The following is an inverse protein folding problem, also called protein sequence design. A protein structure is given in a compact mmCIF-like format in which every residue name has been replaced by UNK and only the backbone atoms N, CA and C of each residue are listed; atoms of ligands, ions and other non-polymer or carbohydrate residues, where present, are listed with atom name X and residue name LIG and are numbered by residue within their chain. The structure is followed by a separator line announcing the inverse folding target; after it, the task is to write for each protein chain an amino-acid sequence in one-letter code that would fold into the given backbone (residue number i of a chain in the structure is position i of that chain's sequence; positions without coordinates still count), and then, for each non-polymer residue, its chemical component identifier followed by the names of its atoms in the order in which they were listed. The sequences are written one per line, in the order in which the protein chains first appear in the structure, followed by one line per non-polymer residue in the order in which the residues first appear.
data_IF_417052624691
#
_entry.id   IF_417052624691
#
_cell.length_a   1.000
_cell.length_b   1.000
_cell.length_c   1.000
_cell.angle_alpha   90.00
_cell.angle_beta   90.00
_cell.angle_gamma   90.00
#
_symmetry.space_group_name_H-M   'P 1'
#
loop_
_entity.id
_entity.type
_entity.pdbx_description
1 polymer ?
#
# COMPACT_ATOMS: atom_id res chain seq x y z
N UNK A 1 -5.42 -8.59 2.71
CA UNK A 1 -4.68 -7.12 2.35
C UNK A 1 -3.81 -7.09 3.73
N UNK A 2 -2.54 -7.85 3.89
CA UNK A 2 -1.85 -7.36 4.96
C UNK A 2 -1.48 -6.01 5.21
N UNK A 3 -1.17 -5.50 6.44
CA UNK A 3 -0.63 -3.85 7.30
C UNK A 3 0.86 -3.77 7.35
N UNK A 4 1.64 -3.08 6.32
CA UNK A 4 2.66 -3.15 6.56
C UNK A 4 3.96 -4.76 5.99
N UNK A 5 3.41 -5.32 5.53
CA UNK A 5 4.24 -6.14 4.74
C UNK A 5 4.91 -5.80 4.09
N UNK A 6 6.25 -6.23 4.21
CA UNK A 6 7.46 -5.73 3.06
C UNK A 6 7.44 -7.01 1.63
N UNK A 7 8.20 -6.13 0.59
CA UNK A 7 7.98 -6.93 -0.63
C UNK A 7 8.75 -7.85 -0.48
N UNK A 8 9.77 -8.34 0.03
CA UNK A 8 10.79 -9.06 0.45
C UNK A 8 10.07 -10.11 1.43
N UNK A 9 9.42 -10.20 2.00
CA UNK A 9 8.88 -10.44 3.15
C UNK A 9 8.19 -11.45 3.16
N UNK A 10 8.28 -12.29 1.49
CA UNK A 10 7.30 -13.39 1.09
C UNK A 10 8.15 -14.42 0.81
N UNK A 11 7.94 -15.63 0.56
CA UNK A 11 8.98 -16.56 -0.21
C UNK A 11 8.89 -16.40 -1.09
N UNK A 12 7.67 -16.05 -2.30
CA UNK A 12 7.48 -15.92 -3.72
C UNK A 12 8.44 -15.24 -4.01
N UNK A 13 8.81 -13.64 -3.05
CA UNK A 13 9.95 -12.84 -3.37
C UNK A 13 11.12 -13.22 -2.93
N UNK A 14 11.53 -14.24 -2.30
CA UNK A 14 13.06 -14.57 -2.37
C UNK A 14 12.78 -14.83 -0.79
N UNK A 15 12.17 -14.45 0.40
CA UNK A 15 12.38 -14.45 2.02
C UNK A 15 13.00 -15.83 2.12
N UNK A 16 14.01 -15.98 2.66
CA UNK A 16 14.62 -17.59 3.49
C UNK A 16 14.48 -17.26 5.15
N UNK A 17 14.03 -16.36 5.44
CA UNK A 17 13.70 -16.03 6.94
C UNK A 17 12.37 -16.71 7.28
N UNK A 18 11.44 -15.87 6.63
CA UNK A 18 10.05 -15.45 7.06
C UNK A 18 9.49 -16.82 6.07
N UNK A 19 8.15 -17.51 6.78
CA UNK A 19 7.89 -18.58 6.26
C UNK A 19 6.43 -18.56 5.50
N UNK A 20 5.97 -18.48 4.59
CA UNK A 20 4.53 -18.27 3.85
C UNK A 20 4.24 -19.39 2.68
N UNK A 21 4.28 -20.47 3.26
CA UNK A 21 3.66 -21.80 2.83
C UNK A 21 2.58 -21.49 1.98
N UNK A 22 1.66 -21.26 2.59
CA UNK A 22 0.26 -20.75 2.09
C UNK A 22 0.13 -19.46 1.18
N UNK A 23 0.58 -18.98 1.31
CA UNK A 23 0.83 -17.86 0.38
C UNK A 23 1.45 -17.78 -0.80
N UNK A 24 2.74 -18.80 -0.63
CA UNK A 24 3.59 -19.17 -1.72
C UNK A 24 3.14 -20.10 -2.81
N UNK A 25 2.11 -20.91 -1.95
CA UNK A 25 0.98 -22.02 -2.55
C UNK A 25 0.35 -21.46 -3.45
N UNK A 26 -0.17 -20.43 -3.09
CA UNK A 26 -1.55 -19.50 -3.72
C UNK A 26 -0.66 -18.92 -5.12
N UNK A 27 0.57 -17.95 -4.60
CA UNK A 27 1.34 -17.28 -5.55
C UNK A 27 1.63 -18.41 -7.18
N UNK A 28 1.88 -19.61 -6.56
CA UNK A 28 1.93 -20.53 -7.63
C UNK A 28 1.18 -20.86 -8.52
N UNK A 29 -0.13 -20.90 -7.73
CA UNK A 29 -1.77 -21.07 -8.34
C UNK A 29 -2.10 -20.27 -9.50
N UNK A 30 -1.42 -19.14 -9.18
CA UNK A 30 -2.24 -17.47 -9.86
C UNK A 30 -0.96 -16.45 -10.56
N UNK A 31 -1.39 -15.54 -11.02
CA UNK A 31 -0.47 -14.61 -11.30
C UNK A 31 0.52 -13.85 -10.67
N UNK A 32 1.64 -13.73 -10.49
CA UNK A 32 2.49 -12.67 -9.59
C UNK A 32 2.59 -11.34 -9.91
N UNK A 33 2.60 -10.11 -9.46
CA UNK A 33 2.82 -9.09 -9.97
C UNK A 33 3.95 -8.99 -9.49
N UNK A 34 5.30 -8.71 -10.10
CA UNK A 34 6.77 -8.00 -9.79
C UNK A 34 6.15 -6.68 -9.92
N UNK A 35 5.79 -5.75 -10.43
CA UNK A 35 5.15 -4.51 -10.34
C UNK A 35 4.21 -4.20 -9.69
N UNK A 36 3.48 -4.37 -8.59
CA UNK A 36 2.54 -4.04 -7.98
C UNK A 36 2.93 -2.92 -6.71
N UNK A 37 2.13 -1.55 -6.77
CA UNK A 37 2.31 -0.47 -6.10
C UNK A 37 1.11 0.17 -5.28
N UNK A 38 0.95 0.27 -4.12
CA UNK A 38 0.37 0.94 -3.47
C UNK A 38 -0.32 2.72 -3.82
N UNK A 39 -0.87 3.06 -3.26
CA UNK A 39 -1.57 4.70 -4.44
C UNK A 39 -0.57 5.63 -3.41
N UNK A 40 -0.04 4.98 -2.56
CA UNK A 40 1.03 6.10 -1.35
C UNK A 40 1.59 5.19 -0.53
N UNK A 41 2.89 5.95 0.06
CA UNK A 41 3.77 4.95 1.03
C UNK A 41 3.12 5.22 2.57
N UNK A 42 2.12 5.16 2.84
CA UNK A 42 1.45 5.00 3.78
C UNK A 42 0.37 4.53 4.02
N UNK A 43 -0.48 3.80 4.93
CA UNK A 43 -1.58 2.92 5.41
C UNK A 43 -2.82 3.21 4.65
N UNK A 44 -3.33 4.85 5.76
CA UNK A 44 -4.52 5.48 5.21
C UNK A 44 -4.50 6.50 4.12
N UNK A 45 -3.54 6.94 2.93
CA UNK A 45 -3.68 7.34 1.85
C UNK A 45 -3.67 6.29 0.81
N UNK A 46 -2.91 5.08 1.07
CA UNK A 46 -3.05 3.86 0.27
C UNK A 46 -4.73 3.49 0.13
N UNK A 47 -5.40 2.86 1.58
CA UNK A 47 -6.24 2.67 1.47
C UNK A 47 -7.51 3.38 0.85
N UNK A 48 -7.57 4.73 0.98
CA UNK A 48 -7.96 5.88 0.34
C UNK A 48 -8.40 5.60 -1.31
N UNK A 49 -6.72 5.62 -2.01
CA UNK A 49 -6.50 5.40 -3.53
C UNK A 49 -7.42 4.13 -3.81
N UNK A 50 -6.90 3.20 -2.88
CA UNK A 50 -8.04 1.26 -3.05
C UNK A 50 -9.48 1.67 -3.11
N UNK A 51 -9.89 2.37 -2.31
CA UNK A 51 -11.48 2.23 -2.18
C UNK A 51 -12.02 3.45 -3.72
N UNK A 52 -11.23 4.32 -3.81
CA UNK A 52 -11.81 5.30 -4.92
C UNK A 52 -11.30 5.43 -5.96
N UNK A 53 -10.02 4.64 -5.96
CA UNK A 53 -9.75 4.80 -7.48
C UNK A 53 -8.94 5.77 -8.33
N UNK A 54 -9.00 6.65 -7.76
CA UNK A 54 -8.02 7.98 -7.33
C UNK A 54 -6.88 8.03 -6.94
N UNK A 55 -6.29 9.16 -7.28
CA UNK A 55 -4.74 9.13 -6.49
C UNK A 55 -5.35 10.56 -5.24
N UNK A 56 -4.09 10.06 -4.52
CA UNK A 56 -4.18 11.29 -2.86
C UNK A 56 -4.64 12.30 -3.42
N UNK A 57 -4.20 13.07 -4.46
CA UNK A 57 -4.00 14.52 -4.52
C UNK A 57 -5.48 14.84 -4.64
N UNK A 58 -6.31 14.07 -4.74
CA UNK A 58 -8.24 14.51 -4.65
C UNK A 58 -8.31 14.10 -3.40
N UNK A 59 -7.73 13.22 -3.20
CA UNK A 59 -8.78 12.84 -1.44
C UNK A 59 -8.32 13.82 -0.36
N UNK A 60 -7.17 14.53 -0.31
CA UNK A 60 -6.14 15.23 -0.04
C UNK A 60 -6.11 14.39 1.35
N UNK A 61 -6.32 13.25 1.66
CA UNK A 61 -5.67 12.12 2.54
C UNK A 61 -4.05 11.91 2.30
N UNK A 62 -3.21 12.70 3.42
CA UNK A 62 -1.48 12.82 2.88
C UNK A 62 -1.19 11.76 3.91
N UNK A 63 -1.46 11.80 4.88
CA UNK A 63 -0.34 11.19 6.11
C UNK A 63 -1.68 10.95 7.10
N UNK A 64 -1.41 9.09 7.78
CA UNK A 64 -2.14 9.24 9.23
C UNK A 64 -1.93 9.94 9.73
N UNK A 65 -2.50 10.68 10.79
CA UNK A 65 -2.73 11.75 11.70
C UNK A 65 -2.12 13.36 11.04
N UNK A 66 -2.99 14.45 11.46
CA UNK A 66 -2.96 15.46 11.02
C UNK A 66 -1.65 16.13 11.24
N UNK A 67 -1.14 15.99 12.06
CA UNK A 67 0.33 16.16 12.81
C UNK A 67 1.69 16.06 12.01
N UNK A 68 2.11 16.82 11.61
CA UNK A 68 3.79 17.08 11.21
C UNK A 68 4.27 15.96 11.87
N UNK A 69 4.93 15.37 11.85
CA UNK A 69 5.45 14.34 12.69
C UNK A 69 7.32 14.84 12.73
N UNK A 70 7.97 16.02 13.45
CA UNK A 70 9.21 16.11 13.11
C UNK A 70 9.37 17.94 13.75
N UNK A 71 10.26 18.71 13.96
CA UNK A 71 11.15 19.85 14.40
C UNK A 71 10.73 21.20 13.40
N UNK A 72 9.23 22.07 13.61
CA UNK A 72 9.30 22.88 12.48
C UNK A 72 10.66 23.60 11.77
N UNK A 73 11.62 23.62 12.90
CA UNK A 73 13.07 24.94 12.34
C UNK A 73 13.39 23.81 11.28
N UNK A 74 13.24 22.58 10.98
CA UNK A 74 13.78 21.62 10.17
C UNK A 74 12.95 21.15 8.81
N UNK A 75 11.70 22.02 8.41
CA UNK A 75 10.77 22.19 7.53
C UNK A 75 11.20 23.30 6.64
N UNK A 76 11.71 23.25 5.63
CA UNK A 76 11.64 24.63 4.61
C UNK A 76 10.77 24.82 4.40
N UNK A 77 9.44 24.48 4.32
CA UNK A 77 8.12 24.80 3.50
C UNK A 77 7.23 24.68 4.91
N UNK A 78 6.48 25.63 4.51
CA UNK A 78 5.09 25.68 5.62
C UNK A 78 4.26 24.70 5.22
N UNK A 79 3.99 23.44 6.66
CA UNK A 79 3.62 22.13 6.44
C UNK A 79 1.66 22.20 7.06
N UNK A 80 1.02 21.31 6.60
CA UNK A 80 -0.16 21.38 7.31
C UNK A 80 -0.23 21.06 8.55
N UNK A 81 -1.24 21.81 9.26
CA UNK A 81 -1.76 21.69 10.96
C UNK A 81 -3.01 21.01 10.65
N UNK A 82 -3.72 20.34 11.87
CA UNK A 82 -4.91 19.87 11.84
C UNK A 82 -5.75 21.25 12.10
N UNK A 83 -7.06 21.04 11.25
CA UNK A 83 -8.30 22.13 10.97
C UNK A 83 -8.47 23.60 11.74
N UNK A 84 -7.59 23.80 12.95
CA UNK A 84 -7.87 24.61 14.02
C UNK A 84 -6.69 25.52 13.71
N UNK A 85 -6.38 25.73 12.98
CA UNK A 85 -5.45 27.11 12.41
C UNK A 85 -5.47 27.49 10.92
N UNK A 86 -6.34 28.74 11.57
CA UNK A 86 -6.87 29.89 10.72
C UNK A 86 -5.41 30.46 10.29
N UNK A 87 -5.02 30.77 8.81
CA UNK A 87 -4.14 31.63 8.83
C UNK A 87 -2.55 31.46 8.90
N UNK A 88 -2.25 30.53 9.06
CA UNK A 88 -0.39 30.19 9.00
C UNK A 88 0.06 29.47 7.96
N UNK A 89 -1.10 29.54 6.63
CA UNK A 89 -0.65 29.17 5.45
C UNK A 89 -0.34 27.47 5.42
N UNK A 90 -0.98 26.93 5.81
CA UNK A 90 -1.14 25.57 6.10
C UNK A 90 -2.14 24.85 5.09
N UNK A 91 -1.50 23.37 4.63
CA UNK A 91 -1.93 22.90 3.71
C UNK A 91 -3.35 22.02 4.32
N UNK A 92 -4.71 21.81 3.71
CA UNK A 92 -5.17 20.69 4.06
C UNK A 92 -5.17 19.58 4.32
N UNK A 93 -5.36 18.90 5.23
CA UNK A 93 -5.18 17.53 4.99
C UNK A 93 -6.63 16.86 5.41
N UNK A 94 -6.81 15.74 5.03
CA UNK A 94 -8.22 14.93 5.67
C UNK A 94 -7.98 13.63 6.54
N UNK A 95 -8.61 13.82 7.54
CA UNK A 95 -8.34 12.56 8.38
C UNK A 95 -9.19 11.53 8.04
N UNK A 96 -9.87 11.86 7.55
CA UNK A 96 -11.47 10.75 6.94
C UNK A 96 -11.48 11.11 5.34
N UNK A 97 -12.26 9.95 4.99
CA UNK A 97 -12.41 9.74 3.48
C UNK A 97 -13.60 10.36 3.67
N UNK A 98 -13.96 11.93 2.63
CA UNK A 98 -15.26 12.29 2.23
C UNK A 98 -16.08 11.63 1.87
N UNK A 99 -17.76 11.33 2.67
CA UNK A 99 -18.77 10.06 2.20
C UNK A 99 -18.53 10.51 0.74
N UNK A 100 -19.33 11.86 -0.08
CA UNK A 100 -19.11 11.61 -1.04
C UNK A 100 -18.36 11.20 -2.21
N UNK A 101 -17.15 10.26 -1.73
CA UNK A 101 -16.72 9.93 -2.92
C UNK A 101 -17.41 8.26 -2.94
N UNK A 102 -17.68 8.02 -4.28
CA UNK A 102 -18.07 6.46 -4.91
C UNK A 102 -16.92 5.64 -4.50
N UNK A 103 -16.88 4.39 -3.62
CA UNK A 103 -15.95 3.51 -3.06
C UNK A 103 -16.31 2.49 -3.84
N UNK A 104 -15.31 1.31 -3.77
CA UNK A 104 -15.29 -0.04 -4.38
C UNK A 104 -16.87 -0.76 -3.91
N UNK A 105 -17.28 -0.69 -2.39
CA UNK A 105 -18.29 -0.96 -1.94
C UNK A 105 -19.91 -0.34 -2.47
N UNK A 106 -19.27 1.05 -2.50
CA UNK A 106 -21.15 1.63 -3.33
C UNK A 106 -21.44 1.37 -4.69
N UNK A 107 -19.75 0.87 -5.41
CA UNK A 107 -20.11 0.54 -6.64
C UNK A 107 -20.59 -1.19 -6.97
N UNK A 108 -19.99 -1.79 -6.78
CA UNK A 108 -20.28 -3.15 -6.49
C UNK A 108 -21.64 -3.55 -5.81
N UNK A 109 -22.21 -2.92 -4.97
CA UNK A 109 -24.02 -2.97 -4.74
C UNK A 109 -24.77 -2.47 -5.51
N UNK A 110 -24.82 -1.48 -6.48
CA UNK A 110 -25.32 -1.54 -7.99
C UNK A 110 -24.89 -2.53 -8.79
N UNK A 111 -24.30 -3.52 -8.32
CA UNK A 111 -24.24 -5.13 -9.29
C UNK A 111 -24.63 -5.92 -8.45
N UNK A 112 -25.63 -6.12 -7.48
CA UNK A 112 -26.02 -6.89 -6.41
C UNK A 112 -25.00 -7.96 -5.63
N UNK A 113 -23.85 -7.34 -5.56
CA UNK A 113 -22.72 -7.85 -4.53
C UNK A 113 -23.35 -7.30 -3.33
N UNK A 114 -22.91 -8.31 -2.44
CA UNK A 114 -22.91 -8.09 -0.98
C UNK A 114 -21.80 -8.16 -0.48
N UNK A 115 -21.40 -6.93 0.53
CA UNK A 115 -19.73 -6.34 0.62
C UNK A 115 -19.91 -6.33 1.51
N UNK A 116 -18.42 -6.65 2.34
CA UNK A 116 -17.98 -6.63 3.54
C UNK A 116 -16.31 -5.97 3.66
N UNK A 117 -16.51 -5.63 5.21
CA UNK A 117 -15.54 -4.99 4.66
C UNK A 117 -14.53 -5.52 6.48
N UNK A 118 -13.43 -5.81 6.69
CA UNK A 118 -13.21 -7.03 7.57
C UNK A 118 -11.82 -6.34 8.22
N UNK A 119 -11.28 -6.15 9.47
CA UNK A 119 -10.15 -5.47 10.06
C UNK A 119 -10.06 -4.08 9.92
N UNK A 120 -8.72 -3.33 9.74
CA UNK A 120 -8.30 -2.29 9.70
C UNK A 120 -8.88 -1.45 8.79
N UNK A 121 -9.47 -0.60 9.06
CA UNK A 121 -10.39 0.46 7.98
C UNK A 121 -9.76 1.80 7.81
N UNK A 122 -9.12 2.56 8.66
CA UNK A 122 -8.51 3.52 9.18
C UNK A 122 -9.06 4.65 7.46
N UNK A 123 -10.09 4.88 7.23
CA UNK A 123 -10.85 6.07 6.74
C UNK A 123 -11.71 6.26 7.20
N UNK A 124 -11.73 6.84 8.43
CA UNK A 124 -12.83 7.77 9.25
C UNK A 124 -13.99 6.94 9.50
N UNK A 125 -15.44 7.36 10.72
CA UNK A 125 -16.11 6.55 11.21
C UNK A 125 -17.30 6.10 9.71
N UNK A 126 -17.46 6.54 8.51
CA UNK A 126 -18.44 5.97 7.61
C UNK A 126 -17.90 4.38 7.06
N UNK A 127 -18.50 3.66 6.68
CA UNK A 127 -19.22 2.56 6.28
C UNK A 127 -18.64 2.80 4.82
N UNK A 128 -18.80 4.00 4.35
CA UNK A 128 -18.55 3.60 3.01
C UNK A 128 -18.85 3.17 1.64
N UNK A 129 -20.42 2.55 2.49
CA UNK A 129 -21.34 1.50 1.42
C UNK A 129 -20.69 0.12 1.79
N UNK A 130 -19.60 -0.55 2.70
CA UNK A 130 -19.79 -1.79 3.08
C UNK A 130 -21.48 -2.14 3.74
N UNK A 131 -21.85 -3.55 3.40
CA UNK A 131 -23.43 -3.73 3.90
C UNK A 131 -22.54 -4.42 5.14
N UNK A 132 -21.49 -5.31 5.61
CA UNK A 132 -20.80 -5.71 6.46
C UNK A 132 -19.85 -4.79 7.29
N UNK A 133 -19.67 -4.09 8.12
CA UNK A 133 -18.24 -3.15 8.37
C UNK A 133 -18.01 -3.96 9.42
N UNK A 134 -16.87 -4.25 9.73
CA UNK A 134 -16.14 -4.92 11.51
C UNK A 134 -16.30 -3.74 12.16
N UNK A 135 -15.84 -2.44 12.05
CA UNK A 135 -15.61 -1.46 12.71
C UNK A 135 -16.51 -0.51 13.21
N UNK A 136 -17.95 -0.53 12.56
CA UNK A 136 -19.10 -0.20 12.27
C UNK A 136 -18.71 1.70 12.33
N UNK A 137 -18.02 1.75 10.75
CA UNK A 137 -17.36 2.87 10.96
C UNK A 137 -16.41 3.81 11.90
N UNK A 138 -16.29 2.68 13.31
CA UNK A 138 -15.32 3.86 13.96
C UNK A 138 -13.91 3.53 13.51
N UNK A 139 -13.24 4.69 12.90
CA UNK A 139 -11.96 4.55 12.91
C UNK A 139 -10.61 4.89 14.13
N UNK A 140 -11.50 4.75 15.25
CA UNK A 140 -10.33 5.09 16.92
C UNK A 140 -10.89 4.08 17.80
N UNK A 141 -12.19 3.72 17.87
CA UNK A 141 -12.57 2.66 19.30
C UNK A 141 -12.32 1.37 19.73
N UNK A 142 -12.49 0.17 18.00
CA UNK A 142 -12.72 -0.63 17.88
C UNK A 142 -10.61 -1.01 18.08
N UNK A 143 -10.28 0.10 17.29
CA UNK A 143 -8.40 0.00 17.36
C UNK A 143 -7.61 -0.38 18.74
N UNK A 144 -8.24 -0.20 19.91
CA UNK A 144 -7.71 -0.21 20.63
C UNK A 144 -8.09 -1.81 21.25
N UNK A 145 -9.54 -2.44 20.47
CA UNK A 145 -9.14 -3.99 21.25
C UNK A 145 -8.01 -4.98 20.05
N UNK A 146 -8.13 -4.27 19.01
CA UNK A 146 -7.25 -5.42 17.95
C UNK A 146 -6.39 -5.29 18.18
N UNK A 147 -6.00 -3.71 18.39
CA UNK A 147 -4.14 -3.36 18.16
C UNK A 147 -3.37 -4.16 19.49
N UNK A 148 -3.80 -5.08 20.65
CA UNK A 148 -3.35 -5.35 21.23
C UNK A 148 -2.90 -6.69 21.57
N UNK A 149 -4.19 -7.43 20.59
CA UNK A 149 -4.20 -8.86 20.71
C UNK A 149 -3.91 -9.74 19.61
N UNK A 150 -3.34 -10.71 20.29
CA UNK A 150 -2.22 -11.61 19.63
C UNK A 150 -3.13 -12.52 18.24
N UNK A 151 -4.50 -12.55 18.84
CA UNK A 151 -5.28 -13.53 17.86
C UNK A 151 -5.57 -12.62 16.81
N UNK A 152 -6.24 -11.66 16.60
CA UNK A 152 -6.53 -10.76 15.76
C UNK A 152 -6.64 -11.26 14.15
N UNK A 153 -5.47 -11.76 13.87
CA UNK A 153 -5.35 -12.05 12.27
C UNK A 153 -6.29 -13.73 12.24
N UNK A 154 -6.08 -14.54 13.57
CA UNK A 154 -7.36 -15.48 13.47
C UNK A 154 -8.83 -15.30 13.99
N UNK A 155 -8.74 -13.79 14.95
CA UNK A 155 -10.43 -13.70 14.80
C UNK A 155 -11.04 -12.94 13.05
N UNK A 156 -10.07 -12.19 12.74
CA UNK A 156 -10.97 -11.90 11.60
C UNK A 156 -10.77 -13.02 10.48
N UNK A 157 -9.74 -14.42 10.07
CA UNK A 157 -10.32 -15.13 9.83
C UNK A 157 -11.49 -15.79 9.53
N UNK A 158 -11.45 -16.24 10.87
CA UNK A 158 -12.77 -17.14 11.56
C UNK A 158 -13.91 -16.03 10.86
N UNK A 159 -13.94 -14.91 10.84
CA UNK A 159 -15.10 -13.79 10.24
C UNK A 159 -15.33 -13.51 8.85
N UNK A 160 -14.18 -13.94 7.84
CA UNK A 160 -14.11 -14.24 6.64
C UNK A 160 -14.72 -15.70 6.29
N UNK A 161 -14.03 -16.61 7.10
CA UNK A 161 -14.97 -18.13 6.54
C UNK A 161 -16.18 -17.81 6.83
N UNK A 162 -16.59 -17.66 7.75
CA UNK A 162 -18.12 -17.43 8.44
C UNK A 162 -19.16 -16.64 6.93
N UNK A 163 -18.32 -15.00 6.67
CA UNK A 163 -19.48 -14.74 5.47
C UNK A 163 -18.97 -15.67 4.75
N UNK A 164 -17.80 -16.06 4.49
CA UNK A 164 -18.13 -16.51 2.84
C UNK A 164 -19.16 -18.54 2.73
N UNK A 165 -19.08 -18.45 4.07
CA UNK A 165 -20.35 -19.54 4.41
C UNK A 165 -21.39 -19.46 4.28
N UNK A 166 -21.99 -17.66 4.63
CA UNK A 166 -23.39 -17.59 4.70
C UNK A 166 -23.90 -16.82 3.07
N UNK A 167 -22.69 -16.66 2.28
CA UNK A 167 -22.83 -15.89 1.19
C UNK A 167 -22.69 -16.50 -0.13
N UNK A 168 -22.22 -17.80 -0.08
CA UNK A 168 -21.79 -18.52 -0.69
C UNK A 168 -22.69 -18.59 -1.87
N UNK A 169 -24.08 -18.58 -2.09
CA UNK A 169 -25.34 -18.52 -3.23
C UNK A 169 -25.05 -17.49 -3.92
N UNK A 170 -24.66 -15.93 -3.17
CA UNK A 170 -24.69 -14.50 -3.82
C UNK A 170 -23.41 -13.95 -4.45
N UNK A 171 -23.17 -13.36 -5.24
CA UNK A 171 -22.07 -12.57 -5.30
C UNK A 171 -22.00 -12.10 -4.54
N UNK A 172 -20.36 -11.56 -3.78
CA UNK A 172 -20.14 -11.12 -2.78
C UNK A 172 -18.22 -10.57 -3.31
N UNK A 173 -18.14 -9.73 -2.32
CA UNK A 173 -16.62 -8.90 -2.09
C UNK A 173 -16.70 -8.70 -0.45
N UNK A 174 -15.11 -9.28 -0.52
CA UNK A 174 -14.49 -9.46 0.86
C UNK A 174 -13.15 -8.46 0.59
N UNK A 175 -13.20 -7.39 1.76
CA UNK A 175 -11.82 -6.61 1.95
C UNK A 175 -11.86 -6.79 3.20
N UNK A 176 -10.76 -7.77 3.26
CA UNK A 176 -10.33 -8.43 4.31
C UNK A 176 -8.57 -7.80 4.51
N UNK A 177 -8.92 -7.21 5.82
CA UNK A 177 -7.88 -6.23 6.24
C UNK A 177 -7.13 -6.69 7.44
N UNK A 178 -6.10 -7.10 7.39
CA UNK A 178 -5.60 -7.91 8.52
C UNK A 178 -4.92 -6.00 9.20
N UNK A 179 -4.45 -6.67 10.89
CA UNK A 179 -4.00 -5.79 11.60
C UNK A 179 -2.25 -5.97 11.24
N UNK A 180 -2.00 -7.27 11.55
CA UNK A 180 -0.47 -7.91 11.10
C UNK A 180 -0.46 -7.72 9.57
N UNK A 181 0.89 -6.99 9.62
CA UNK A 181 2.18 -7.30 10.72
C UNK A 181 2.27 -6.12 11.14
N UNK A 182 1.71 -4.94 11.12
CA UNK A 182 2.07 -3.63 11.97
C UNK A 182 2.22 -3.73 13.39
N UNK A 183 2.53 -2.45 13.49
CA UNK A 183 3.30 -2.46 15.52
C UNK A 183 2.12 -2.28 15.87
N UNK A 184 2.00 -2.63 17.18
CA UNK A 184 3.34 -3.23 18.31
C UNK A 184 3.32 -4.44 17.62
N UNK A 185 4.54 -4.99 17.17
CA UNK A 185 5.08 -6.40 17.39
C UNK A 185 4.91 -7.09 18.01
N UNK A 186 3.57 -8.20 18.18
CA UNK A 186 3.53 -9.04 19.29
C UNK A 186 3.03 -10.23 18.30
N UNK A 187 3.14 -11.20 18.94
CA UNK A 187 2.75 -12.55 18.12
C UNK A 187 2.65 -13.91 19.58
N UNK A 188 2.37 -14.58 18.94
CA UNK A 188 2.08 -15.91 19.97
C UNK A 188 3.54 -16.51 20.32
N UNK A 189 3.75 -16.69 22.11
CA UNK A 189 4.90 -16.88 22.58
C UNK A 189 5.63 -18.11 21.60
N UNK A 190 4.92 -19.56 21.79
CA UNK A 190 5.18 -20.31 20.88
C UNK A 190 5.71 -20.79 19.51
N UNK A 191 4.92 -19.86 18.81
CA UNK A 191 5.26 -19.27 17.23
C UNK A 191 6.51 -18.16 17.38
N UNK A 192 6.77 -17.37 18.59
CA UNK A 192 7.99 -16.58 18.14
C UNK A 192 9.21 -17.80 18.47
N UNK A 193 8.80 -18.71 19.46
CA UNK A 193 10.20 -19.39 19.80
C UNK A 193 10.34 -20.63 18.90
N UNK A 194 9.51 -20.66 17.93
CA UNK A 194 10.19 -21.41 16.68
C UNK A 194 11.06 -20.77 15.87
N UNK A 195 10.70 -19.56 15.76
CA UNK A 195 11.34 -18.85 15.22
C UNK A 195 12.40 -17.92 15.45
N UNK A 196 12.69 -18.20 17.16
CA UNK A 196 13.85 -18.11 17.98
C UNK A 196 14.77 -19.06 17.61
N UNK A 197 14.41 -20.32 17.75
CA UNK A 197 15.36 -21.39 17.28
C UNK A 197 15.54 -21.59 16.23
N UNK A 198 15.17 -21.12 15.51
CA UNK A 198 15.25 -20.74 13.78
C UNK A 198 16.48 -19.94 13.50
N UNK A 199 16.21 -18.62 13.94
CA UNK A 199 17.42 -17.54 13.90
C UNK A 199 18.90 -18.04 14.78
N UNK A 200 18.74 -18.92 15.66
CA UNK A 200 20.03 -19.28 15.95
C UNK A 200 20.63 -20.73 15.85
N UNK A 201 19.44 -21.20 14.83
CA UNK A 201 20.44 -22.28 14.12
C UNK A 201 21.44 -22.44 13.07
N UNK A 202 21.47 -21.01 12.73
CA UNK A 202 22.61 -20.88 11.75
C UNK A 202 22.49 -19.33 11.83
N UNK A 203 24.14 -18.63 11.36
CA UNK A 203 24.46 -17.13 10.74
C UNK A 203 23.47 -16.67 9.58
N UNK A 204 22.82 -15.00 9.82
CA UNK A 204 22.06 -14.43 9.01
C UNK A 204 22.46 -13.64 8.68
N UNK A 205 22.18 -12.94 7.30
CA UNK A 205 22.77 -11.92 6.64
C UNK A 205 22.18 -10.78 7.18
N UNK A 206 21.17 -10.61 8.39
CA UNK A 206 20.49 -9.52 8.74
C UNK A 206 19.89 -10.25 10.32
N UNK A 207 19.94 -9.15 11.13
CA UNK A 207 19.27 -8.98 12.65
C UNK A 207 17.57 -9.40 12.23
N UNK A 208 16.78 -11.03 11.57
CA UNK A 208 15.58 -10.71 11.47
C UNK A 208 14.45 -10.88 12.98
N UNK A 209 13.92 -10.02 13.15
CA UNK A 209 12.82 -10.02 13.73
C UNK A 209 11.98 -11.09 14.12
N UNK A 210 12.21 -11.71 14.82
CA UNK A 210 11.42 -13.13 14.72
C UNK A 210 9.96 -13.02 15.24
N UNK A 211 9.58 -11.76 16.10
CA UNK A 211 8.19 -11.60 16.68
C UNK A 211 7.65 -11.65 15.07
N UNK A 212 8.22 -10.75 14.33
CA UNK A 212 7.51 -10.22 13.04
C UNK A 212 7.29 -11.55 12.15
N UNK A 213 7.60 -12.59 12.22
CA UNK A 213 8.05 -13.57 11.00
C UNK A 213 6.84 -14.28 11.84
N UNK A 214 6.81 -14.70 13.15
CA UNK A 214 5.36 -14.95 13.91
C UNK A 214 4.35 -14.07 13.67
N UNK A 215 4.26 -13.12 13.69
CA UNK A 215 3.01 -12.48 12.97
C UNK A 215 2.64 -12.61 11.77
N UNK A 216 3.77 -12.66 10.41
CA UNK A 216 3.41 -12.90 8.92
C UNK A 216 2.85 -14.58 8.87
N UNK A 217 3.18 -15.61 9.38
CA UNK A 217 2.82 -16.87 9.43
C UNK A 217 1.42 -16.86 9.92
N UNK A 218 1.11 -16.04 11.16
CA UNK A 218 -0.44 -15.64 11.35
C UNK A 218 -1.06 -15.12 10.12
N UNK A 219 -0.28 -14.55 9.13
CA UNK A 219 -1.12 -13.85 8.15
C UNK A 219 -1.31 -14.82 7.10
N UNK A 220 -0.09 -15.88 6.90
CA UNK A 220 0.27 -16.55 5.86
C UNK A 220 -1.39 -18.13 6.26
N UNK A 221 -1.54 -18.41 7.60
CA UNK A 221 -2.54 -19.51 8.00
C UNK A 221 -3.75 -18.61 7.51
N UNK A 222 -4.07 -17.45 8.15
CA UNK A 222 -5.30 -16.96 7.47
C UNK A 222 -5.38 -16.95 6.06
N UNK A 223 -4.21 -16.83 4.97
CA UNK A 223 -4.47 -16.64 3.66
C UNK A 223 -4.90 -18.03 3.22
N UNK A 224 -4.22 -19.06 3.66
CA UNK A 224 -4.52 -20.68 3.53
C UNK A 224 -5.90 -20.99 3.81
N UNK A 225 -6.13 -20.73 5.01
CA UNK A 225 -7.82 -20.78 5.69
C UNK A 225 -8.86 -20.28 5.06
N UNK A 226 -8.67 -18.74 4.52
CA UNK A 226 -9.78 -18.11 3.63
C UNK A 226 -9.81 -18.90 2.31
N UNK A 227 -8.99 -19.19 1.59
CA UNK A 227 -8.63 -20.29 0.31
C UNK A 227 -9.62 -21.26 0.31
N UNK A 228 -8.85 -22.24 1.05
CA UNK A 228 -10.13 -23.06 1.85
C UNK A 228 -11.36 -23.08 1.53
N UNK A 229 -11.95 -22.06 2.89
CA UNK A 229 -13.48 -21.81 3.02
C UNK A 229 -13.82 -21.65 1.55
N UNK A 230 -13.21 -20.85 0.20
CA UNK A 230 -14.11 -20.44 -0.97
C UNK A 230 -13.87 -22.40 -1.56
N UNK A 231 -12.83 -23.04 -1.60
CA UNK A 231 -13.01 -24.30 -2.21
C UNK A 231 -13.89 -25.19 -1.27
N UNK A 232 -13.78 -25.50 -0.14
CA UNK A 232 -15.50 -26.17 0.46
C UNK A 232 -16.84 -25.82 0.41
N UNK A 233 -16.71 -24.09 0.01
CA UNK A 233 -18.51 -23.75 -0.46
C UNK A 233 -18.27 -23.80 -2.24
N UNK A 234 -17.64 -24.33 -2.76
CA UNK A 234 -17.32 -24.75 -3.66
C UNK A 234 -17.34 -23.48 -5.09
N UNK A 235 -16.84 -22.56 -4.70
CA UNK A 235 -17.07 -21.00 -5.17
C UNK A 235 -15.39 -20.51 -5.67
N UNK A 236 -14.45 -20.94 -5.35
CA UNK A 236 -13.84 -20.85 -5.67
C UNK A 236 -12.91 -20.47 -6.79
N UNK A 237 -13.72 -21.27 -8.07
CA UNK A 237 -13.80 -21.14 -9.50
C UNK A 237 -13.85 -19.84 -9.99
N UNK A 238 -15.12 -19.72 -9.29
CA UNK A 238 -15.91 -18.39 -9.49
C UNK A 238 -15.09 -16.95 -9.07
N UNK A 239 -14.26 -17.12 -8.15
CA UNK A 239 -13.69 -15.91 -7.18
C UNK A 239 -12.17 -15.76 -7.64
N UNK A 240 -12.56 -14.08 -7.81
CA UNK A 240 -10.84 -13.50 -7.64
C UNK A 240 -10.34 -13.48 -6.47
N UNK A 241 -9.36 -14.28 -6.05
CA UNK A 241 -8.62 -14.10 -5.08
C UNK A 241 -7.36 -12.91 -5.21
N UNK A 242 -6.95 -12.26 -4.32
CA UNK A 242 -6.48 -11.48 -4.52
C UNK A 242 -5.18 -11.31 -3.07
N UNK A 243 -4.13 -11.11 -2.97
CA UNK A 243 -3.30 -11.28 -1.89
C UNK A 243 -2.32 -9.57 -2.13
N UNK A 244 -2.29 -9.06 -1.30
CA UNK A 244 -1.46 -7.92 -1.41
C UNK A 244 -1.28 -6.93 0.11
N UNK A 245 -0.19 -6.00 -0.06
CA UNK A 245 0.28 -5.33 1.20
C UNK A 245 -0.34 -3.68 0.92
N UNK A 246 -0.81 -2.96 1.97
CA UNK A 246 -1.11 -1.66 1.55
C UNK A 246 0.11 -0.89 1.53
N UNK A 247 1.30 -0.95 1.98
CA UNK A 247 2.25 -0.02 1.92
C UNK A 247 3.61 -1.14 2.03
N UNK A 248 4.96 -0.93 1.57
CA UNK A 248 5.72 -1.22 2.08
C UNK A 248 6.38 -1.50 3.54
N UNK A 249 7.50 -3.03 3.81
CA UNK A 249 7.42 -3.03 5.26
C UNK A 249 8.11 -1.42 5.97
N UNK A 250 8.17 -1.29 7.71
CA UNK A 250 8.17 -0.80 8.50
C UNK A 250 9.58 -1.26 8.93
N UNK A 251 10.38 -0.21 9.03
CA UNK A 251 11.61 -0.30 8.71
C UNK A 251 12.31 -0.97 10.13
N UNK A 252 11.79 -0.74 11.33
CA UNK A 252 11.64 -1.11 12.55
C UNK A 252 11.70 -2.79 12.30
N UNK A 253 10.79 -3.09 11.80
CA UNK A 253 10.25 -4.39 11.70
C UNK A 253 11.04 -5.51 10.95
N UNK A 254 11.79 -4.89 9.56
CA UNK A 254 12.29 -5.66 8.92
C UNK A 254 12.80 -4.79 7.56
N UNK A 255 14.25 -5.72 7.31
CA UNK A 255 15.11 -4.88 6.32
C UNK A 255 14.45 -4.29 4.78
N UNK A 256 13.41 -4.39 4.38
CA UNK A 256 13.05 -4.56 3.42
C UNK A 256 14.11 -4.59 2.62
N UNK A 257 15.42 -5.51 2.19
CA UNK A 257 16.51 -5.17 0.91
C UNK A 257 16.01 -6.37 0.44
N UNK A 258 16.08 -6.41 -1.12
CA UNK A 258 17.15 -5.68 -1.74
C UNK A 258 16.52 -4.23 -1.93
N UNK A 259 15.54 -3.63 -1.68
CA UNK A 259 15.02 -2.19 -1.69
C UNK A 259 15.38 -1.20 -0.99
N UNK A 260 15.30 -0.16 -1.76
CA UNK A 260 15.98 1.16 -1.00
C UNK A 260 14.52 1.64 -0.16
N UNK A 261 14.47 2.00 1.28
CA UNK A 261 13.64 2.37 1.75
C UNK A 261 12.77 1.80 2.88
N UNK A 262 11.93 2.47 2.80
CA UNK A 262 10.74 1.32 3.92
C UNK A 262 9.09 1.97 3.76
N UNK A 263 8.86 1.96 4.61
CA UNK A 263 7.03 2.54 4.96
C UNK A 263 7.26 4.23 5.15
N UNK A 264 6.18 5.00 4.18
CA UNK A 264 6.69 6.29 4.72
C UNK A 264 7.99 6.95 3.58
N UNK A 265 8.73 6.35 2.90
CA UNK A 265 9.65 6.62 1.76
C UNK A 265 9.21 6.61 0.60
N UNK A 266 9.53 6.88 -0.69
CA UNK A 266 9.27 7.04 -2.24
C UNK A 266 9.70 6.24 -2.99
N UNK A 267 11.07 5.49 -2.24
CA UNK A 267 11.58 4.69 -2.76
C UNK A 267 10.70 3.45 -3.16
N UNK A 268 11.21 2.23 -3.40
CA UNK A 268 10.98 0.43 -3.66
C UNK A 268 10.46 0.29 -2.35
N UNK A 269 11.27 0.17 -1.42
CA UNK A 269 11.22 -0.32 -0.14
C UNK A 269 9.72 0.10 0.59
N UNK A 270 9.15 1.71 0.49
CA UNK A 270 8.29 2.10 0.65
C UNK A 270 6.80 2.08 -0.43
N UNK A 271 6.95 1.73 -1.12
CA UNK A 271 5.87 1.64 -2.27
C UNK A 271 5.82 0.68 -3.38
N UNK A 272 7.17 -0.44 -3.23
CA UNK A 272 6.31 -1.98 -3.84
C UNK A 272 5.85 -2.82 -2.73
N UNK A 273 5.09 -3.90 -3.29
CA UNK A 273 4.07 -4.75 -2.25
C UNK A 273 4.05 -5.71 -2.97
N UNK A 274 4.18 -6.71 -1.67
CA UNK A 274 3.88 -8.23 -2.95
C UNK A 274 2.57 -8.50 -3.06
N UNK A 275 2.32 -9.10 -4.38
CA UNK A 275 1.33 -9.21 -4.90
C UNK A 275 1.01 -10.69 -5.73
N UNK A 276 -0.05 -10.99 -5.69
CA UNK A 276 -0.70 -12.47 -6.62
C UNK A 276 -2.17 -12.03 -6.50
N UNK A 277 -3.10 -12.45 -7.48
CA UNK A 277 -3.91 -13.35 -8.04
C UNK A 277 -3.94 -14.08 -8.51
N UNK A 278 -5.25 -14.99 -8.12
CA UNK A 278 -5.70 -16.54 -8.20
C UNK A 278 -7.29 -16.49 -8.50
N UNK A 279 -7.39 -16.99 -9.97
CA UNK A 279 -8.77 -17.10 -10.34
C UNK A 279 -8.53 -18.24 -11.52
N UNK A 280 -8.57 -19.61 -10.99
CA UNK A 280 -8.90 -20.32 -12.06
C UNK A 280 -9.65 -19.95 -12.82
N UNK A 281 -8.94 -20.87 -14.14
CA UNK A 281 -9.83 -20.98 -15.33
C UNK A 281 -9.33 -19.49 -16.08
N UNK A 282 -9.22 -18.35 -15.18
CA UNK A 282 -8.96 -17.12 -16.16
C UNK A 282 -7.76 -16.43 -15.86
N UNK A 283 -7.27 -16.46 -14.69
CA UNK A 283 -5.88 -16.48 -14.70
C UNK A 283 -4.58 -17.60 -15.45
N UNK A 284 -3.66 -17.74 -15.58
CA UNK A 284 -2.93 -18.99 -15.77
C UNK A 284 -2.26 -19.03 -15.01
N UNK A 285 -2.02 -20.38 -14.03
CA UNK A 285 -0.96 -20.38 -13.12
C UNK A 285 0.26 -20.55 -13.21
N UNK A 286 1.13 -20.13 -12.62
CA UNK A 286 2.58 -19.82 -12.56
C UNK A 286 2.93 -18.73 -13.45
N UNK A 287 2.49 -17.84 -13.58
CA UNK A 287 2.43 -16.28 -14.27
C UNK A 287 3.44 -15.35 -14.12
N UNK A 288 3.76 -14.64 -14.35
CA UNK A 288 4.62 -13.39 -13.54
C UNK A 288 3.85 -12.10 -14.67
N UNK A 289 3.20 -10.87 -14.33
CA UNK A 289 2.85 -10.38 -14.67
C UNK A 289 3.92 -8.90 -14.11
N UNK A 290 4.68 -8.30 -15.46
CA UNK A 290 5.95 -7.28 -14.82
C UNK A 290 4.85 -6.00 -15.31
N UNK A 291 3.73 -5.88 -15.82
CA UNK A 291 3.17 -4.63 -16.06
C UNK A 291 2.95 -3.96 -14.52
N UNK A 292 3.59 -2.54 -14.70
CA UNK A 292 3.23 -1.75 -13.22
C UNK A 292 1.66 -1.36 -13.04
N UNK A 293 1.57 -2.11 -11.76
CA UNK A 293 0.15 -2.15 -11.15
C UNK A 293 -0.21 -0.93 -9.93
N UNK A 294 -1.04 -0.20 -9.38
CA UNK A 294 -0.88 0.38 -8.47
C UNK A 294 -2.54 0.47 -7.96
N UNK A 295 -2.65 1.06 -6.54
CA UNK A 295 -3.60 1.19 -5.63
C UNK A 295 -5.30 1.25 -6.17
N UNK A 296 -4.78 2.22 -7.20
CA UNK A 296 -5.92 2.97 -7.67
C UNK A 296 -6.51 2.43 -8.81
N UNK A 297 -6.22 0.93 -9.18
CA UNK A 297 -6.78 0.09 -10.73
C UNK A 297 -7.55 -1.02 -9.85
N UNK A 298 -7.96 -0.96 -8.63
CA UNK A 298 -8.54 -2.14 -8.25
C UNK A 298 -10.00 -1.60 -8.08
N UNK A 299 -10.41 -0.21 -7.75
CA UNK A 299 -12.23 -0.05 -8.03
C UNK A 299 -13.02 0.03 -9.68
N UNK A 300 -11.64 0.45 -10.96
CA UNK A 300 -12.20 0.22 -12.44
C UNK A 300 -12.29 -1.32 -12.87
N UNK A 301 -11.41 -2.18 -12.10
CA UNK A 301 -11.12 -3.46 -12.08
C UNK A 301 -12.40 -3.95 -11.42
N UNK A 302 -12.70 -4.19 -10.04
CA UNK A 302 -13.35 -4.88 -9.66
C UNK A 302 -14.68 -4.34 -10.37
N UNK A 303 -15.34 -3.10 -10.67
CA UNK A 303 -16.54 -2.93 -11.72
C UNK A 303 -16.79 -3.38 -13.09
N UNK A 304 -15.23 -3.44 -13.97
CA UNK A 304 -15.62 -4.09 -15.23
C UNK A 304 -16.17 -5.37 -14.46
N UNK A 305 -15.39 -6.47 -13.59
CA UNK A 305 -15.96 -7.78 -13.50
C UNK A 305 -17.04 -8.19 -12.67
N UNK A 306 -17.80 -6.68 -11.89
CA UNK A 306 -19.23 -7.27 -11.62
C UNK A 306 -20.12 -6.23 -12.40
N UNK A 307 -19.78 -5.85 -14.01
CA UNK A 307 -20.80 -5.28 -15.01
C UNK A 307 -20.94 -3.63 -14.33
N UNK A 308 -20.74 -2.98 -13.00
CA UNK A 308 -20.86 -2.02 -12.55
C UNK A 308 -20.49 -0.86 -13.31
N UNK A 309 -21.39 0.38 -13.52
CA UNK A 309 -20.98 1.77 -14.12
C UNK A 309 -19.88 2.23 -13.14
N UNK A 310 -18.38 2.65 -13.95
CA UNK A 310 -18.21 4.31 -12.82
C UNK A 310 -18.92 5.12 -12.68
N UNK A 311 -18.30 5.80 -11.83
CA UNK A 311 -19.20 7.03 -11.18
C UNK A 311 -18.68 8.13 -12.18
N UNK A 312 -20.28 9.13 -12.61
CA UNK A 312 -19.70 9.50 -13.73
C UNK A 312 -19.21 11.35 -13.00
N UNK A 313 -19.54 11.88 -11.83
CA UNK A 313 -19.05 12.65 -11.49
C UNK A 313 -18.08 12.48 -10.24
N UNK A 314 -16.89 11.67 -10.49
CA UNK A 314 -15.55 11.20 -9.75
C UNK A 314 -14.83 10.54 -10.88
N UNK A 315 -13.51 11.49 -10.98
CA UNK A 315 -12.70 11.11 -11.67
C UNK A 315 -11.93 9.44 -11.44
N UNK A 316 -11.77 8.54 -12.00
CA UNK A 316 -11.16 7.34 -11.99
C UNK A 316 -9.50 7.47 -12.47
N UNK A 317 -9.16 7.35 -12.02
CA UNK A 317 -7.09 7.85 -12.17
C UNK A 317 -6.72 6.42 -12.62
N UNK A 318 -7.12 5.17 -12.07
CA UNK A 318 -7.28 4.35 -12.32
C UNK A 318 -7.14 3.65 -13.42
N UNK A 319 -6.82 2.47 -14.13
CA UNK A 319 -7.68 1.29 -14.94
C UNK A 319 -7.73 -0.14 -14.46
N UNK A 320 -8.50 -0.95 -14.94
CA UNK A 320 -8.90 -2.26 -15.22
C UNK A 320 -7.90 -2.78 -15.60
N UNK A 321 -7.26 -3.73 -14.66
CA UNK A 321 -6.52 -4.95 -15.11
C UNK A 321 -6.88 -5.99 -15.30
N UNK A 322 -8.31 -6.20 -15.98
CA UNK A 322 -8.80 -7.53 -16.06
C UNK A 322 -7.91 -8.06 -17.45
N UNK A 323 -7.38 -7.30 -18.84
CA UNK A 323 -6.95 -7.56 -19.54
C UNK A 323 -5.62 -8.44 -19.33
N UNK A 324 -5.03 -7.53 -17.80
CA UNK A 324 -3.31 -8.41 -17.40
C UNK A 324 -3.81 -9.62 -16.88
N UNK A 325 -5.11 -10.45 -16.06
CA UNK A 325 -5.66 -11.18 -15.72
C UNK A 325 -6.06 -12.47 -16.27
N UNK A 326 -6.12 -11.56 -17.68
CA UNK A 326 -6.17 -12.45 -18.78
C UNK A 326 -5.12 -12.88 -19.66
N UNK A 327 -3.61 -12.73 -19.70
CA UNK A 327 -2.47 -12.75 -19.94
C UNK A 327 -2.60 -12.04 -21.67
N UNK A 328 -3.90 -10.31 -21.01
CA UNK A 328 -3.29 -9.45 -22.09
C UNK A 328 -2.31 -8.70 -21.78
N UNK A 329 -1.20 -8.30 -22.97
CA UNK A 329 -0.37 -7.39 -22.87
C UNK A 329 -0.83 -6.01 -23.01
N UNK A 330 -1.50 -5.29 -21.93
CA UNK A 330 -2.50 -4.07 -21.42
C UNK A 330 -1.43 -3.40 -20.81
N UNK A 331 -1.41 -1.74 -20.80
CA UNK A 331 -1.43 -0.91 -19.62
C UNK A 331 0.07 -0.78 -19.36
N UNK A 332 0.97 -1.70 -20.68
CA UNK A 332 2.28 -1.07 -20.43
C UNK A 332 3.24 0.09 -21.05
N UNK A 333 2.00 1.10 -21.67
CA UNK A 333 2.93 2.23 -21.28
C UNK A 333 2.54 3.56 -20.61
N UNK A 334 1.37 3.26 -19.97
CA UNK A 334 1.08 3.92 -18.83
C UNK A 334 2.09 4.67 -17.90
N UNK A 335 2.30 5.70 -17.02
CA UNK A 335 2.67 6.01 -16.11
C UNK A 335 2.19 6.29 -15.03
N UNK A 336 2.62 5.67 -13.48
CA UNK A 336 1.63 5.68 -12.20
C UNK A 336 2.48 6.75 -11.66
N UNK A 337 1.79 7.26 -10.91
CA UNK A 337 2.47 8.85 -10.13
C UNK A 337 1.72 8.80 -8.44
N UNK A 338 3.18 9.42 -7.80
CA UNK A 338 3.06 9.51 -5.97
C UNK A 338 3.38 11.00 -5.87
N UNK A 339 2.64 11.11 -5.16
CA UNK A 339 2.52 13.13 -4.37
C UNK A 339 2.39 12.90 -2.62
N UNK A 340 3.35 13.91 -2.40
CA UNK A 340 3.14 13.95 -0.64
C UNK A 340 3.91 15.46 -0.96
N UNK A 341 3.07 16.42 0.00
CA UNK A 341 3.69 17.57 -0.16
C UNK A 341 3.73 18.16 1.48
N UNK A 342 4.34 17.06 2.14
CA UNK A 342 4.25 16.94 3.77
C UNK A 342 5.96 16.61 4.51
N UNK A 343 6.02 17.00 5.14
CA UNK A 343 7.61 16.15 5.80
C UNK A 343 6.62 15.01 6.90
N UNK A 344 7.44 14.07 6.84
CA UNK A 344 7.31 12.68 7.49
C UNK A 344 8.42 12.49 8.16
N UNK A 345 8.76 12.91 10.00
CA UNK A 345 9.85 12.00 10.06
C UNK A 345 10.58 11.02 9.99
N UNK A 346 11.55 10.26 10.16
CA UNK A 346 11.92 9.45 10.77
C UNK A 346 11.53 9.26 12.85
N UNK A 347 11.43 8.19 12.87
CA UNK A 347 11.28 7.90 14.34
C UNK A 347 12.71 7.14 14.65
N UNK A 348 13.20 6.95 15.78
CA UNK A 348 14.75 7.05 16.76
C UNK A 348 14.64 5.58 16.72
N UNK A 349 14.56 4.97 15.71
CA UNK A 349 14.85 3.00 15.00
C UNK A 349 16.06 3.67 13.99
N UNK A 350 16.59 4.62 13.87
CA UNK A 350 17.88 4.73 12.77
C UNK A 350 17.93 4.37 11.59
N UNK A 351 16.73 4.14 10.86
CA UNK A 351 15.84 4.09 9.42
C UNK A 351 15.38 5.03 8.60
N UNK A 352 16.57 6.24 8.55
CA UNK A 352 16.50 7.10 7.45
C UNK A 352 17.37 7.09 6.66
N UNK A 353 16.81 6.51 5.53
CA UNK A 353 17.73 6.54 4.51
C UNK A 353 17.91 7.68 4.06
N UNK A 354 18.98 8.40 3.72
CA UNK A 354 19.53 9.29 3.44
C UNK A 354 18.49 9.86 2.06
N UNK A 355 17.70 11.26 1.91
CA UNK A 355 17.43 11.25 0.92
C UNK A 355 18.44 12.19 0.05
N UNK A 356 18.51 12.28 -0.83
CA UNK A 356 19.87 12.61 -1.66
C UNK A 356 19.45 14.06 -1.53
N UNK A 357 20.30 15.01 -1.39
CA UNK A 357 20.44 16.42 -1.34
C UNK A 357 20.01 17.01 0.15
N UNK A 358 19.15 16.05 1.12
CA UNK A 358 19.10 16.66 1.97
C UNK A 358 20.41 16.31 3.17
N UNK A 359 21.05 17.28 4.22
CA UNK A 359 22.18 16.74 5.13
C UNK A 359 21.35 16.09 5.96
N UNK A 360 20.27 16.15 6.32
CA UNK A 360 19.70 15.75 7.48
C UNK A 360 18.95 13.80 6.91
N UNK A 361 19.61 13.62 8.05
CA UNK A 361 18.94 12.01 8.19
C UNK A 361 17.51 11.94 9.21
N UNK A 362 16.73 13.01 8.95
CA UNK A 362 15.62 13.13 9.95
C UNK A 362 14.48 12.82 8.83
N UNK A 363 14.12 12.56 7.49
CA UNK A 363 12.86 12.79 7.01
C UNK A 363 13.06 11.47 6.17
N UNK A 364 11.92 10.71 6.40
CA UNK A 364 11.42 9.19 5.62
C UNK A 364 11.32 10.06 4.44
N UNK A 365 10.49 10.59 4.40
CA UNK A 365 10.09 11.62 3.40
C UNK A 365 9.55 13.44 3.14
N UNK A 366 10.11 13.78 2.03
CA UNK A 366 9.91 15.18 2.19
C UNK A 366 8.93 15.70 1.31
N UNK A 367 8.60 16.97 1.23
CA UNK A 367 7.62 17.70 0.04
C UNK A 367 8.58 16.80 -1.28
N UNK A 368 7.58 15.80 -1.99
CA UNK A 368 8.35 15.55 -3.35
C UNK A 368 6.71 14.70 -4.17
N UNK A 369 7.39 14.76 -5.64
CA UNK A 369 6.24 13.81 -6.39
C UNK A 369 7.35 12.78 -7.21
N UNK A 370 6.65 11.64 -7.48
CA UNK A 370 7.54 10.33 -7.92
C UNK A 370 6.60 10.07 -9.63
N UNK A 371 6.87 9.54 -10.59
CA UNK A 371 6.49 9.08 -11.50
C UNK A 371 7.27 7.79 -11.71
N UNK A 372 6.33 6.86 -12.47
CA UNK A 372 7.23 5.92 -12.94
C UNK A 372 6.59 4.89 -14.43
N UNK A 373 7.88 5.39 -15.21
CA UNK A 373 7.02 5.10 -16.78
C UNK A 373 7.91 3.90 -17.37
N UNK A 374 7.55 2.81 -17.18
CA UNK A 374 8.19 1.41 -17.69
C UNK A 374 9.35 1.14 -16.63
N UNK A 375 10.53 0.58 -16.92
CA UNK A 375 11.62 0.65 -16.28
C UNK A 375 11.98 1.95 -15.29
N UNK A 376 11.53 2.95 -16.18
CA UNK A 376 12.25 4.50 -15.52
C UNK A 376 11.16 4.96 -14.54
N UNK A 377 12.04 5.65 -13.24
CA UNK A 377 11.33 5.95 -12.37
C UNK A 377 12.22 7.23 -11.75
N UNK A 378 11.65 8.39 -12.25
CA UNK A 378 11.77 9.93 -11.56
C UNK A 378 11.20 10.27 -9.95
N UNK A 379 11.66 10.53 -9.19
CA UNK A 379 11.68 11.58 -8.03
C UNK A 379 11.90 12.58 -7.85
N UNK A 380 10.93 13.80 -7.97
CA UNK A 380 11.45 15.36 -7.57
C UNK A 380 10.97 15.43 -6.19
N UNK A 381 12.13 16.39 -5.64
CA UNK A 381 12.05 17.08 -4.39
C UNK A 381 12.00 18.37 -4.41
N UNK A 382 10.93 19.14 -3.85
CA UNK A 382 10.09 20.13 -3.84
C UNK A 382 11.43 21.47 -3.14
N UNK A 383 11.86 20.62 -2.08
CA UNK A 383 12.44 21.30 -1.22
C UNK A 383 14.23 21.97 -1.74
N UNK A 384 14.87 20.83 -2.14
CA UNK A 384 16.21 21.37 -3.05
C UNK A 384 16.09 21.67 -4.19
N UNK A 385 14.62 21.44 -5.10
CA UNK A 385 14.62 21.54 -6.22
C UNK A 385 15.72 20.00 -7.17
N UNK A 386 15.76 19.24 -7.01
CA UNK A 386 16.30 18.40 -7.43
C UNK A 386 15.39 16.97 -8.00
N UNK A 387 16.16 16.93 -8.96
CA UNK A 387 15.44 15.27 -9.29
C UNK A 387 16.08 13.96 -8.81
N UNK A 388 15.95 12.84 -9.05
CA UNK A 388 16.58 11.61 -8.78
C UNK A 388 15.88 10.43 -9.99
N UNK A 389 16.55 9.76 -10.69
CA UNK A 389 16.17 9.27 -12.05
C UNK A 389 16.93 7.66 -11.40
N UNK A 390 15.92 6.95 -11.67
CA UNK A 390 16.41 5.54 -11.56
C UNK A 390 16.32 4.17 -12.64
N UNK A 391 16.55 3.32 -12.74
CA UNK A 391 16.24 2.10 -13.74
C UNK A 391 15.98 0.97 -12.82
N UNK A 392 14.68 0.71 -12.82
CA UNK A 392 14.22 -0.22 -11.84
C UNK A 392 14.97 -1.55 -12.34
N UNK A 393 15.10 -2.18 -13.82
CA UNK A 393 14.97 -3.28 -14.35
C UNK A 393 16.35 -3.60 -13.79
N UNK A 394 17.03 -2.91 -13.78
CA UNK A 394 19.05 -3.20 -13.44
C UNK A 394 19.19 -2.83 -12.57
N UNK A 395 18.48 -1.95 -11.34
CA UNK A 395 18.87 -1.58 -9.91
C UNK A 395 17.73 -1.29 -9.55
N UNK A 396 16.85 -2.70 -8.81
CA UNK A 396 15.49 -2.24 -7.95
C UNK A 396 15.73 -1.68 -6.41
N UNK A 397 16.74 -1.70 -5.99
CA UNK A 397 17.65 -1.30 -4.89
C UNK A 397 17.99 0.10 -5.16
N UNK A 398 17.92 1.16 -6.19
CA UNK A 398 17.94 2.73 -6.05
C UNK A 398 19.29 3.13 -5.41
N UNK A 399 20.03 2.24 -6.15
CA UNK A 399 21.68 2.41 -5.44
C UNK A 399 22.59 3.29 -6.58
N UNK A 400 22.11 3.32 -8.04
CA UNK A 400 22.39 3.85 -8.70
C UNK A 400 21.79 5.65 -9.28
N UNK A 401 22.15 6.67 -8.91
CA UNK A 401 21.74 7.90 -9.63
C UNK A 401 21.51 8.31 -10.88
N UNK A 402 20.94 8.27 -11.52
CA UNK A 402 21.39 8.44 -13.41
C UNK A 402 20.27 9.80 -13.75
N UNK A 403 20.10 10.66 -13.35
CA UNK A 403 19.88 12.40 -14.17
C UNK A 403 20.47 12.63 -14.71
N UNK A 404 22.07 12.88 -14.00
CA UNK A 404 22.65 13.99 -15.25
C UNK A 404 23.58 12.19 -15.91
N UNK A 405 23.48 11.27 -15.86
CA UNK A 405 23.76 10.51 -17.19
C UNK A 405 22.82 10.61 -18.62
N UNK A 406 21.20 10.28 -17.86
CA UNK A 406 20.39 10.73 -18.85
C UNK A 406 19.64 11.53 -18.75
N UNK A 407 20.25 13.06 -19.23
CA UNK A 407 19.43 14.05 -18.90
C UNK A 407 18.25 14.34 -19.16
N UNK A 408 18.16 14.23 -20.59
CA UNK A 408 16.57 14.09 -21.57
C UNK A 408 16.09 12.93 -20.98
N UNK A 409 15.91 11.59 -20.86
CA UNK A 409 15.44 11.16 -19.80
C UNK A 409 14.31 11.75 -18.52
N UNK A 410 15.32 12.28 -17.74
CA UNK A 410 14.81 12.58 -16.75
C UNK A 410 14.06 13.96 -17.06
N UNK A 411 14.57 14.63 -17.68
CA UNK A 411 13.63 15.85 -18.39
C UNK A 411 12.43 15.45 -18.55
N UNK A 412 12.12 14.58 -19.63
CA UNK A 412 11.16 14.55 -20.54
C UNK A 412 9.98 13.46 -19.56
N UNK A 413 10.16 12.86 -18.24
CA UNK A 413 9.62 12.13 -17.44
C UNK A 413 9.43 13.74 -16.07
N UNK A 414 10.21 14.61 -15.73
CA UNK A 414 9.83 15.45 -15.03
C UNK A 414 8.34 16.33 -15.50
N UNK A 415 8.83 16.82 -16.99
CA UNK A 415 7.53 17.04 -17.76
C UNK A 415 6.50 16.52 -17.83
N UNK A 416 6.43 15.14 -17.96
CA UNK A 416 5.01 14.46 -17.56
C UNK A 416 4.67 14.35 -16.43
N UNK A 417 5.90 14.28 -15.39
CA UNK A 417 5.16 14.45 -13.79
C UNK A 417 4.24 15.79 -13.48
N UNK A 418 4.66 17.21 -14.19
CA UNK A 418 4.84 18.23 -14.07
C UNK A 418 3.25 18.84 -14.87
N UNK A 419 3.05 18.06 -15.74
CA UNK A 419 1.59 18.36 -16.22
C UNK A 419 0.37 17.27 -15.38
N UNK A 420 1.06 15.90 -15.00
CA UNK A 420 -0.18 15.21 -14.15
C UNK A 420 -0.16 15.94 -12.70
N UNK A 421 0.30 16.52 -12.43
CA UNK A 421 0.49 17.52 -11.12
C UNK A 421 -0.43 18.61 -11.45
N UNK A 422 -0.61 19.59 -12.39
CA UNK A 422 -1.30 20.45 -12.72
C UNK A 422 -3.02 19.77 -13.16
N UNK A 423 -3.01 18.97 -14.14
CA UNK A 423 -4.34 17.88 -14.17
C UNK A 423 -5.00 17.21 -12.52
N UNK A 424 -4.34 16.72 -11.88
CA UNK A 424 -4.45 16.38 -10.37
C UNK A 424 -4.95 17.29 -9.82
N UNK A 425 -4.21 18.36 -10.06
CA UNK A 425 -4.59 19.89 -8.57
C UNK A 425 -3.36 19.35 -7.38
N UNK A 426 -2.41 18.53 -7.79
CA UNK A 426 -1.42 18.53 -6.81
C UNK A 426 -1.25 19.64 -5.90
N UNK A 427 -0.79 20.09 -4.88
CA UNK A 427 -0.72 20.96 -4.25
C UNK A 427 0.68 20.97 -3.79
N UNK A 428 1.98 21.85 -4.45
CA UNK A 428 3.42 22.25 -4.76
C UNK A 428 3.17 22.62 -3.44
N UNK A 429 3.94 22.61 -1.90
CA UNK A 429 4.68 23.40 -1.46
C UNK A 429 5.52 24.51 -1.58
N UNK A 430 4.95 25.60 -1.64
CA UNK A 430 6.11 27.16 -2.14
C UNK A 430 5.84 28.16 -1.26
N UNK A 431 5.20 27.98 0.11
CA UNK A 431 5.97 29.31 1.46
C UNK A 431 6.31 28.67 2.33
N UNK A 432 7.74 29.77 2.27
CA UNK A 432 8.29 29.17 3.14
C UNK A 432 8.26 29.38 4.87
N UNK A 433 8.72 28.17 5.50
CA UNK A 433 8.41 28.39 7.17
C UNK A 433 9.67 29.42 7.99
N UNK A 434 8.91 30.34 8.22
CA UNK A 434 9.67 31.55 8.95
C UNK A 434 10.40 30.67 10.20
N UNK A 435 10.28 30.01 10.73
CA UNK A 435 10.86 29.27 11.45
C UNK A 435 11.73 28.22 11.12
N UNK A 436 12.13 28.26 9.85
CA UNK A 436 13.41 27.18 9.33
C UNK A 436 14.72 27.97 9.31
N UNK A 437 15.86 27.49 10.22
CA UNK A 437 17.14 27.25 10.17
C UNK A 437 18.09 27.51 9.71
N UNK A 438 17.53 26.82 8.08
CA UNK A 438 18.58 26.47 6.74
C UNK A 438 19.06 25.25 6.68
#
# INVERSE_FOLDING_TARGET
MADDLGWADVGFNGASFYETPNIDALAAQGMRFSDAYPGASNCMPSRACIMTGTYITRTQMWTPGSKAKGKKENMKFLVPRNGDQKGDGTLPTQETLDPSFTTIAKVLNTSNYTTAHLGKWHLGPETHGFDLNDTNGLGGGVLAKYYNDIDVAETLTNRAVQFIADESENPFFIYLCHWDVHTPIKARPEVVAKYDKKFKSRQWDYDWNTTYAAMIEAVDTSVGRVYEALRIQGVADNTLFIFTSDNGGHAGATPNKPLHGAKGAFYEGGIRVPMFAVWPNTVKAGTICETPITGVDYLPTFAALAGAALPKNQPIDGRSIVPLLQGKNALQKRSIFWHYPLYLAGNAYNLVVPIHGTDTMYWRATPSSVIRKGDWKLIQYFESNTVELYNLRKDIGESNELSKTYPEKASALLSELERWQKKSNAIIPTQINPDFDG
#
